data_IF_109170571030
#
_entry.id   IF_109170571030
#
_cell.length_a   1.000
_cell.length_b   1.000
_cell.length_c   1.000
_cell.angle_alpha   90.00
_cell.angle_beta   90.00
_cell.angle_gamma   90.00
#
_symmetry.space_group_name_H-M   'P 1'
#
loop_
_entity.id
_entity.type
_entity.pdbx_description
1 polymer ?
#
# COMPACT_ATOMS: atom_id res chain seq x y z
N UNK A 1 -37.53 -10.27 -48.80
CA UNK A 1 -37.90 -10.58 -47.19
C UNK A 1 -36.42 -10.12 -46.70
N UNK A 2 -36.67 -9.74 -45.45
CA UNK A 2 -35.98 -9.10 -44.47
C UNK A 2 -35.38 -10.45 -43.53
N UNK A 3 -34.25 -10.28 -43.77
CA UNK A 3 -33.47 -11.49 -43.06
C UNK A 3 -33.05 -12.21 -41.78
N UNK A 4 -33.32 -12.81 -41.04
CA UNK A 4 -33.70 -12.99 -39.56
C UNK A 4 -33.18 -12.94 -38.90
N UNK A 5 -33.39 -11.44 -37.85
CA UNK A 5 -32.45 -10.52 -37.08
C UNK A 5 -32.21 -12.07 -35.77
N UNK A 6 -31.58 -12.91 -35.96
CA UNK A 6 -31.08 -13.54 -35.21
C UNK A 6 -29.97 -13.04 -34.01
N UNK A 7 -30.76 -12.31 -32.74
CA UNK A 7 -29.95 -11.35 -31.75
C UNK A 7 -28.86 -12.07 -31.47
N UNK A 8 -27.73 -11.76 -32.46
CA UNK A 8 -26.02 -12.02 -32.13
C UNK A 8 -25.69 -11.43 -30.44
N UNK A 9 -26.08 -12.02 -29.63
CA UNK A 9 -25.93 -11.95 -28.37
C UNK A 9 -24.55 -10.61 -28.43
N UNK A 10 -24.82 -9.40 -27.57
CA UNK A 10 -23.90 -8.18 -27.54
C UNK A 10 -22.89 -8.68 -26.24
N UNK A 11 -21.72 -9.04 -26.97
CA UNK A 11 -20.76 -9.70 -25.75
C UNK A 11 -20.68 -8.67 -25.09
N UNK A 12 -21.16 -8.58 -23.63
CA UNK A 12 -20.70 -7.03 -22.65
C UNK A 12 -19.33 -7.14 -22.63
N UNK A 13 -18.38 -6.54 -23.25
CA UNK A 13 -16.95 -6.42 -22.75
C UNK A 13 -17.06 -5.37 -21.43
N UNK A 14 -17.25 -6.02 -20.08
CA UNK A 14 -16.85 -5.38 -19.05
C UNK A 14 -15.37 -4.98 -18.98
N UNK A 15 -15.33 -3.69 -19.51
CA UNK A 15 -13.86 -3.37 -18.35
C UNK A 15 -13.47 -2.87 -16.80
N UNK A 16 -12.78 -3.41 -16.50
CA UNK A 16 -12.24 -3.19 -15.09
C UNK A 16 -11.25 -2.54 -15.02
N UNK A 17 -11.65 -1.37 -14.01
CA UNK A 17 -10.00 -0.01 -13.86
C UNK A 17 -10.06 -0.32 -12.24
N UNK A 18 -8.67 -0.27 -11.96
CA UNK A 18 -8.46 -0.15 -10.19
C UNK A 18 -8.89 1.08 -9.67
N UNK A 19 -9.69 0.58 -8.74
CA UNK A 19 -10.44 1.68 -7.65
C UNK A 19 -9.84 1.70 -6.39
N UNK A 20 -9.51 2.38 -6.04
CA UNK A 20 -8.24 2.25 -4.34
C UNK A 20 -10.03 2.16 -3.46
N UNK A 21 -9.41 0.89 -2.85
CA UNK A 21 -10.11 0.15 -1.62
C UNK A 21 -9.94 -0.09 -0.27
N UNK A 22 -8.96 1.21 0.35
CA UNK A 22 -8.74 1.14 1.51
C UNK A 22 -6.74 1.00 1.41
N UNK A 23 -6.85 -0.08 2.82
CA UNK A 23 -5.48 -0.31 2.94
C UNK A 23 -5.64 -2.30 3.09
N UNK A 24 -4.54 -2.91 2.65
CA UNK A 24 -4.45 -3.93 3.21
C UNK A 24 -2.92 -4.45 4.13
N UNK A 25 -2.93 -5.63 4.48
CA UNK A 25 -1.87 -5.80 5.58
C UNK A 25 -0.76 -6.76 4.92
N UNK A 26 -0.87 -7.26 3.43
CA UNK A 26 0.00 -7.68 2.86
C UNK A 26 -0.01 -7.15 0.81
N UNK A 27 0.83 -6.90 0.43
CA UNK A 27 0.95 -6.25 -1.38
C UNK A 27 2.31 -6.25 -1.81
N UNK A 28 2.39 -5.82 -2.63
CA UNK A 28 3.63 -5.24 -3.09
C UNK A 28 4.32 -4.04 -2.54
N UNK A 29 5.43 -4.16 -2.43
CA UNK A 29 6.13 -3.28 -1.65
C UNK A 29 6.28 -2.32 -2.38
N UNK A 30 6.02 -1.74 -3.66
CA UNK A 30 5.57 -0.65 -3.98
C UNK A 30 4.08 0.39 -3.77
N UNK A 31 3.42 -0.60 -3.27
CA UNK A 31 2.17 -0.04 -3.16
C UNK A 31 1.78 -0.04 -1.29
N UNK A 32 3.37 -0.18 -0.63
CA UNK A 32 3.74 0.48 0.55
C UNK A 32 3.26 1.75 1.23
N UNK A 33 1.89 2.00 1.87
CA UNK A 33 1.47 2.96 2.68
C UNK A 33 2.37 3.94 3.78
N UNK A 34 3.18 4.41 3.26
CA UNK A 34 4.43 4.74 4.62
C UNK A 34 3.28 5.67 5.78
N UNK A 35 2.85 6.44 5.50
CA UNK A 35 1.96 7.15 6.26
C UNK A 35 1.16 6.60 7.27
N UNK A 36 0.40 5.54 6.86
CA UNK A 36 -0.36 4.48 7.78
C UNK A 36 0.75 3.86 8.48
N UNK A 37 1.63 3.08 7.99
CA UNK A 37 2.72 2.19 8.73
C UNK A 37 3.47 3.19 9.59
N UNK A 38 4.01 4.23 9.65
CA UNK A 38 4.96 4.98 10.28
C UNK A 38 3.37 4.93 11.87
N UNK A 39 2.59 5.61 11.30
CA UNK A 39 1.11 5.94 12.11
C UNK A 39 1.04 4.74 13.26
N UNK A 40 0.65 3.29 12.92
CA UNK A 40 1.02 2.41 13.67
C UNK A 40 2.16 2.00 14.09
N UNK A 41 3.27 1.88 13.60
CA UNK A 41 4.10 1.72 14.43
C UNK A 41 4.82 2.98 15.56
N UNK A 42 4.54 3.71 15.26
CA UNK A 42 4.58 4.85 16.26
C UNK A 42 3.43 4.46 17.36
N UNK A 43 2.10 4.05 17.37
CA UNK A 43 1.53 4.00 18.63
C UNK A 43 1.94 2.37 19.05
N UNK A 44 2.63 1.64 18.37
CA UNK A 44 3.59 0.42 19.04
C UNK A 44 4.50 0.72 19.84
N UNK A 45 5.25 1.72 19.79
CA UNK A 45 6.63 1.76 20.07
C UNK A 45 5.97 2.66 21.46
N UNK A 46 4.97 3.42 21.52
CA UNK A 46 4.27 4.08 22.69
C UNK A 46 3.85 3.21 23.67
N UNK A 47 3.26 1.74 23.35
CA UNK A 47 2.48 0.85 23.57
C UNK A 47 3.04 0.42 24.45
N UNK A 48 4.56 0.04 24.22
CA UNK A 48 5.42 -1.00 24.05
C UNK A 48 6.49 -0.19 25.12
N UNK A 49 6.46 1.38 25.73
CA UNK A 49 7.41 1.82 26.12
C UNK A 49 8.78 1.97 25.36
N UNK A 50 8.89 1.81 23.92
CA UNK A 50 10.20 1.87 23.73
C UNK A 50 11.04 2.84 24.86
N UNK A 51 12.28 2.87 24.66
CA UNK A 51 12.95 3.82 25.19
C UNK A 51 13.44 5.04 24.22
N UNK A 52 13.35 6.51 24.40
CA UNK A 52 13.74 7.49 23.59
C UNK A 52 15.04 7.30 23.89
N UNK A 53 15.53 8.19 22.27
CA UNK A 53 16.82 8.21 21.85
C UNK A 53 17.42 9.13 23.22
N UNK A 54 16.58 9.94 23.49
CA UNK A 54 17.63 11.13 24.68
C UNK A 54 17.25 11.03 25.86
N UNK A 55 16.67 9.55 26.11
CA UNK A 55 17.27 8.46 27.72
C UNK A 55 18.99 7.99 27.48
N UNK A 56 19.03 7.88 26.25
CA UNK A 56 20.20 6.95 26.34
C UNK A 56 20.95 8.17 25.85
N UNK A 57 20.74 9.27 25.35
CA UNK A 57 21.55 9.89 24.95
C UNK A 57 22.24 10.79 26.35
N UNK A 58 20.61 11.22 27.42
CA UNK A 58 21.46 11.38 28.91
C UNK A 58 22.20 10.68 29.42
N UNK A 59 22.05 9.11 29.29
CA UNK A 59 22.81 8.12 30.10
C UNK A 59 24.75 8.43 29.58
N UNK A 60 24.71 8.29 28.29
CA UNK A 60 25.89 8.57 27.18
C UNK A 60 26.53 9.44 27.85
N UNK A 61 26.09 11.24 28.16
CA UNK A 61 26.46 12.17 28.32
C UNK A 61 26.64 12.17 30.03
N UNK A 62 26.12 11.28 30.67
CA UNK A 62 26.58 11.21 32.28
C UNK A 62 27.37 10.64 32.40
N UNK A 63 27.46 9.35 31.44
CA UNK A 63 29.10 8.68 31.88
C UNK A 63 30.09 9.90 30.79
N UNK A 64 30.28 9.92 29.89
CA UNK A 64 31.29 10.89 29.39
C UNK A 64 31.45 12.14 30.46
N UNK A 65 30.83 12.64 31.10
CA UNK A 65 30.94 13.59 32.19
C UNK A 65 32.00 13.09 33.28
N UNK A 66 31.63 11.86 33.62
CA UNK A 66 32.05 10.96 34.76
C UNK A 66 33.38 10.40 34.29
N UNK A 67 33.46 10.39 33.27
CA UNK A 67 34.98 9.68 32.83
C UNK A 67 35.83 10.87 32.84
N UNK A 68 35.90 11.87 32.31
CA UNK A 68 36.65 13.46 32.73
C UNK A 68 36.65 13.85 34.10
N UNK A 69 35.91 13.29 34.95
CA UNK A 69 36.19 13.51 36.46
C UNK A 69 37.12 12.45 36.85
N UNK A 70 37.89 12.92 37.70
CA UNK A 70 39.19 12.26 38.62
C UNK A 70 38.68 11.18 39.31
N UNK A 71 39.20 9.85 38.60
CA UNK A 71 38.65 8.41 38.53
C UNK A 71 38.52 8.11 40.45
N UNK A 72 37.53 7.60 41.00
CA UNK A 72 37.26 7.36 42.46
C UNK A 72 37.04 6.30 42.16
N UNK A 73 37.00 5.47 43.39
CA UNK A 73 36.26 4.27 43.53
C UNK A 73 34.50 4.19 43.70
N UNK A 74 34.20 5.34 43.91
CA UNK A 74 32.45 5.51 43.56
C UNK A 74 32.59 6.14 42.05
N UNK A 75 33.04 6.52 41.35
CA UNK A 75 33.09 7.23 39.95
C UNK A 75 33.33 5.97 39.91
N UNK A 76 33.82 4.96 39.51
CA UNK A 76 34.30 3.89 38.56
C UNK A 76 32.97 2.75 38.97
N UNK A 77 31.88 3.03 40.19
CA UNK A 77 30.96 1.88 40.36
C UNK A 77 29.59 2.55 40.20
N UNK A 78 29.91 4.39 39.65
CA UNK A 78 28.46 4.44 39.38
C UNK A 78 28.36 4.75 37.76
N UNK A 79 29.41 5.14 37.16
CA UNK A 79 29.58 4.24 35.64
C UNK A 79 29.12 3.17 35.24
N UNK A 80 29.42 1.95 35.94
CA UNK A 80 29.13 0.34 35.71
C UNK A 80 28.30 0.15 35.60
N UNK A 81 26.78 1.18 36.67
CA UNK A 81 25.86 1.40 36.89
C UNK A 81 25.06 1.55 35.53
N UNK A 82 25.76 2.88 35.30
CA UNK A 82 25.26 3.72 34.19
C UNK A 82 24.80 2.56 33.12
N UNK A 83 26.32 1.83 32.65
CA UNK A 83 26.57 0.55 31.76
C UNK A 83 25.77 0.29 31.63
N UNK A 84 25.32 -0.75 32.67
CA UNK A 84 24.38 -1.90 33.01
C UNK A 84 23.03 -1.20 32.80
N UNK A 85 22.58 0.10 33.30
CA UNK A 85 21.48 0.27 32.51
C UNK A 85 20.72 0.78 31.40
N UNK A 86 22.27 1.08 30.66
CA UNK A 86 22.08 1.40 28.67
C UNK A 86 22.06 -0.24 28.51
N UNK A 87 22.75 -0.88 28.72
CA UNK A 87 22.89 -2.55 28.12
C UNK A 87 20.76 -2.59 28.48
N UNK A 88 20.59 -2.45 29.14
CA UNK A 88 19.39 -2.66 29.43
C UNK A 88 18.30 -1.60 28.77
N UNK A 89 18.31 -0.48 28.70
CA UNK A 89 17.88 0.10 27.13
C UNK A 89 17.96 0.26 26.06
N UNK A 90 18.84 -0.85 25.55
CA UNK A 90 19.05 -0.89 24.24
C UNK A 90 18.73 -2.30 24.12
N UNK A 91 18.77 -3.37 24.67
CA UNK A 91 18.50 -4.33 24.92
C UNK A 91 16.99 -4.13 24.78
N UNK A 92 15.91 -3.27 25.36
CA UNK A 92 14.44 -3.10 24.85
C UNK A 92 14.35 -2.97 23.84
N UNK A 93 15.29 -1.68 23.39
CA UNK A 93 14.90 -1.27 22.52
C UNK A 93 15.23 -1.87 20.92
N UNK A 94 16.41 -2.81 20.89
CA UNK A 94 16.17 -4.15 19.83
C UNK A 94 15.07 -4.90 19.53
N UNK A 95 14.46 -5.14 20.96
CA UNK A 95 13.16 -5.90 20.65
C UNK A 95 12.46 -5.45 20.06
N UNK A 96 12.12 -3.96 20.51
CA UNK A 96 11.19 -3.29 20.04
C UNK A 96 11.31 -2.13 19.13
N UNK A 97 11.38 -3.11 17.33
CA UNK A 97 11.66 -2.16 16.44
C UNK A 97 11.15 -1.17 15.80
N UNK A 98 11.38 -0.42 15.07
CA UNK A 98 11.28 1.04 14.36
C UNK A 98 10.36 1.27 13.41
N UNK A 99 10.04 -0.27 12.84
CA UNK A 99 9.17 -0.31 12.09
C UNK A 99 8.96 -1.71 12.07
N UNK A 100 7.81 -2.16 12.54
CA UNK A 100 7.12 -3.87 12.50
C UNK A 100 6.80 -4.31 11.58
N UNK A 101 6.96 -5.35 10.97
CA UNK A 101 6.40 -6.26 9.32
C UNK A 101 4.80 -5.89 9.96
N UNK A 102 4.65 -6.55 11.20
CA UNK A 102 3.50 -6.45 11.38
C UNK A 102 2.42 -4.74 11.30
N UNK A 103 2.89 -3.91 11.55
CA UNK A 103 2.49 -2.25 11.46
C UNK A 103 2.64 -2.12 9.60
N UNK A 104 3.20 -2.99 8.77
CA UNK A 104 3.11 -2.44 7.47
C UNK A 104 1.43 -2.88 6.93
N UNK A 105 1.45 -1.69 5.99
CA UNK A 105 0.32 -1.35 5.56
C UNK A 105 0.38 -1.54 3.99
N UNK A 106 -0.46 -1.74 2.79
CA UNK A 106 -0.21 -1.36 1.53
C UNK A 106 -1.67 -0.88 1.12
N UNK A 107 -1.52 -0.19 -0.34
CA UNK A 107 -2.41 0.66 -0.67
C UNK A 107 -3.59 -0.66 -1.65
N UNK A 108 -4.68 -0.77 -1.39
CA UNK A 108 -5.56 -1.93 -1.71
C UNK A 108 -6.12 -1.21 -2.97
N UNK A 109 -6.10 -1.71 -3.83
CA UNK A 109 -6.79 -1.46 -4.98
C UNK A 109 -7.95 -2.41 -5.57
N UNK A 110 -9.42 -2.27 -5.88
CA UNK A 110 -10.19 -3.30 -6.12
C UNK A 110 -10.29 -3.23 -7.96
N UNK A 111 -10.95 -4.57 -8.34
CA UNK A 111 -10.93 -4.11 -9.72
C UNK A 111 -12.73 -3.38 -10.10
N UNK A 112 -13.24 -2.35 -10.42
CA UNK A 112 -14.14 -1.92 -10.37
C UNK A 112 -14.61 -2.09 -11.96
N UNK A 113 -16.08 -2.24 -12.25
CA UNK A 113 -16.36 -2.51 -13.74
C UNK A 113 -17.13 -1.25 -13.63
N UNK A 114 -16.56 -1.07 -14.84
CA UNK A 114 -16.86 0.12 -16.10
C UNK A 114 -17.55 -0.57 -16.94
N UNK A 115 -18.59 0.34 -17.04
CA UNK A 115 -19.68 -0.02 -18.24
C UNK A 115 -18.96 0.94 -19.44
N UNK A 116 -19.08 0.02 -20.20
CA UNK A 116 -18.87 0.59 -21.98
C UNK A 116 -19.88 0.54 -22.21
N UNK A 117 -20.46 1.72 -22.68
CA UNK A 117 -21.27 2.05 -23.82
C UNK A 117 -20.92 1.81 -25.22
N UNK A 118 -21.26 0.25 -25.74
CA UNK A 118 -21.11 0.04 -27.10
C UNK A 118 -21.84 0.97 -27.87
N UNK A 119 -22.00 1.84 -29.07
CA UNK A 119 -23.21 2.15 -29.79
C UNK A 119 -22.55 1.24 -31.04
N UNK A 120 -23.21 0.61 -32.01
CA UNK A 120 -22.93 0.82 -33.34
C UNK A 120 -23.86 0.66 -33.90
N UNK A 121 -23.57 1.07 -35.23
CA UNK A 121 -23.70 2.36 -36.19
C UNK A 121 -24.54 0.65 -37.47
N UNK A 122 -25.56 0.62 -37.44
CA UNK A 122 -25.96 -0.37 -38.58
C UNK A 122 -26.62 0.14 -39.71
N UNK A 123 -25.39 0.55 -41.16
CA UNK A 123 -26.23 1.40 -42.21
C UNK A 123 -26.68 0.15 -42.96
N UNK A 124 -28.20 0.07 -42.73
CA UNK A 124 -29.03 -0.63 -43.88
C UNK A 124 -29.39 0.14 -44.95
N UNK A 125 -28.74 -0.32 -46.33
CA UNK A 125 -29.25 0.17 -47.51
C UNK A 125 -30.81 -0.55 -47.70
N UNK A 126 -31.74 0.49 -47.53
CA UNK A 126 -32.99 -0.35 -48.11
C UNK A 126 -33.08 -0.58 -49.84
N UNK A 127 -32.91 -1.91 -50.44
CA UNK A 127 -33.20 -2.33 -51.08
C UNK A 127 -34.99 -1.83 -51.43
N UNK A 128 -35.51 -0.72 -51.59
CA UNK A 128 -36.88 -0.81 -51.42
C UNK A 128 -37.15 -0.86 -52.93
N UNK A 129 -37.68 -1.80 -53.45
CA UNK A 129 -38.72 -1.89 -54.65
C UNK A 129 -38.24 -1.51 -55.98
N UNK A 130 -37.53 -0.50 -56.45
CA UNK A 130 -37.15 -0.02 -57.38
C UNK A 130 -35.86 -0.65 -58.44
N UNK A 131 -35.59 -1.73 -57.78
CA UNK A 131 -34.47 -3.01 -58.51
C UNK A 131 -34.96 -4.21 -58.77
N UNK A 132 -35.05 -3.90 -60.18
CA UNK A 132 -35.51 -5.75 -60.53
C UNK A 132 -34.42 -6.35 -59.82
N UNK A 133 -34.64 -7.85 -60.37
CA UNK A 133 -34.14 -9.34 -60.18
C UNK A 133 -32.40 -8.81 -60.97
N UNK A 134 -32.20 -8.55 -61.41
CA UNK A 134 -31.10 -8.42 -62.26
C UNK A 134 -29.87 -6.94 -62.06
N UNK A 135 -30.78 -6.28 -61.44
CA UNK A 135 -29.79 -5.16 -60.88
C UNK A 135 -29.11 -5.62 -59.33
N UNK A 136 -29.77 -6.20 -59.14
CA UNK A 136 -29.96 -6.95 -57.25
C UNK A 136 -28.56 -8.42 -57.49
N UNK A 137 -28.68 -8.98 -58.75
CA UNK A 137 -27.23 -9.82 -58.82
C UNK A 137 -26.09 -9.08 -59.35
N UNK A 138 -26.52 -7.94 -59.88
CA UNK A 138 -25.49 -7.23 -60.18
C UNK A 138 -24.05 -6.41 -58.93
N UNK A 139 -25.02 -6.53 -57.74
CA UNK A 139 -24.47 -5.85 -56.82
C UNK A 139 -24.06 -6.57 -55.58
N UNK A 140 -23.86 -8.36 -55.99
CA UNK A 140 -23.54 -8.81 -55.00
C UNK A 140 -21.97 -9.04 -55.19
#
# INVERSE_FOLDING_TARGET
ELPDMVKLNLKEILAFKPRRAGFAATGSPTNINVGRTMRNSHGRRIALRRPKQGELDAILEEIAMLELMRSSAATRRHIATLREELDRLERRRRRIAYVDPVDIRFNRFDPQPVPNANAVMFCLMDVSGSMGEREKDLAK
#
